data_IF_225391215633
#
_entry.id   IF_225391215633
#
_cell.length_a   1.000
_cell.length_b   1.000
_cell.length_c   1.000
_cell.angle_alpha   90.00
_cell.angle_beta   90.00
_cell.angle_gamma   90.00
#
_symmetry.space_group_name_H-M   'P 1'
#
loop_
_entity.id
_entity.type
_entity.pdbx_description
1 polymer ?
#
# COMPACT_ATOMS: atom_id res chain seq x y z
N UNK A 1 -10.86 74.61 -20.00
CA UNK A 1 -11.16 73.22 -19.06
C UNK A 1 -10.24 72.45 -18.79
N UNK A 2 -10.14 71.68 -17.98
CA UNK A 2 -9.18 70.62 -17.94
C UNK A 2 -7.75 69.93 -18.55
N UNK A 3 -6.80 70.21 -18.31
CA UNK A 3 -5.62 69.13 -18.01
C UNK A 3 -5.91 67.55 -18.59
N UNK A 4 -4.82 67.01 -19.09
CA UNK A 4 -3.20 67.09 -18.89
C UNK A 4 -2.80 65.23 -18.76
N UNK A 5 -1.80 65.06 -19.41
CA UNK A 5 -0.99 63.57 -19.34
C UNK A 5 0.23 63.64 -18.71
N UNK A 6 -0.44 63.51 -17.73
CA UNK A 6 1.22 62.77 -16.91
C UNK A 6 0.94 61.48 -15.56
N UNK A 7 1.68 60.67 -16.51
CA UNK A 7 2.37 59.16 -15.46
C UNK A 7 2.01 59.39 -13.85
N UNK A 8 1.54 58.51 -13.40
CA UNK A 8 2.25 57.71 -12.02
C UNK A 8 2.73 55.97 -12.35
N UNK A 9 3.71 55.79 -13.03
CA UNK A 9 4.66 55.59 -11.84
C UNK A 9 4.14 54.63 -11.00
N UNK A 10 3.92 53.13 -11.29
CA UNK A 10 5.41 52.38 -10.53
C UNK A 10 5.51 50.99 -11.29
N UNK A 11 6.83 50.89 -11.14
CA UNK A 11 7.59 49.68 -11.74
C UNK A 11 6.87 48.48 -10.71
N UNK A 12 6.96 46.69 -11.60
CA UNK A 12 7.92 45.60 -11.46
C UNK A 12 7.38 44.89 -12.31
N UNK A 13 8.54 44.59 -13.25
CA UNK A 13 8.51 43.26 -13.80
C UNK A 13 8.88 42.13 -13.11
N UNK A 14 8.45 41.30 -12.99
CA UNK A 14 8.54 39.90 -12.40
C UNK A 14 8.49 38.88 -13.80
N UNK A 15 9.59 38.43 -13.88
CA UNK A 15 9.40 37.40 -14.88
C UNK A 15 9.12 36.23 -13.75
N UNK A 16 8.10 35.14 -14.57
CA UNK A 16 7.68 34.55 -13.77
C UNK A 16 7.59 33.18 -14.58
N UNK A 17 9.03 33.13 -15.42
CA UNK A 17 8.95 31.78 -16.17
C UNK A 17 8.55 30.32 -15.33
N UNK A 18 7.29 29.95 -15.28
CA UNK A 18 6.95 28.53 -14.15
C UNK A 18 5.59 27.95 -15.12
N UNK A 19 6.72 26.54 -16.08
CA UNK A 19 6.05 25.87 -16.48
C UNK A 19 4.96 25.50 -15.74
N UNK A 20 3.70 25.66 -16.70
CA UNK A 20 2.09 24.91 -15.96
C UNK A 20 2.02 23.73 -16.56
N UNK A 21 2.87 22.63 -15.47
CA UNK A 21 2.67 20.85 -15.49
C UNK A 21 1.38 21.40 -15.37
N UNK A 22 0.28 21.02 -16.54
CA UNK A 22 -0.70 20.60 -15.75
C UNK A 22 -0.85 18.72 -15.83
N UNK A 23 -0.23 18.46 -14.68
CA UNK A 23 -0.70 17.71 -14.02
C UNK A 23 -2.08 17.01 -13.96
N UNK A 24 -2.08 16.39 -15.47
CA UNK A 24 -3.83 15.64 -15.67
C UNK A 24 -3.73 14.71 -14.30
N UNK A 25 -4.85 14.62 -13.56
CA UNK A 25 -5.24 13.72 -12.81
C UNK A 25 -4.58 12.16 -13.39
N UNK A 26 -3.49 11.85 -12.94
CA UNK A 26 -3.57 10.08 -13.14
C UNK A 26 -4.55 9.66 -12.27
N UNK A 27 -5.57 8.96 -14.00
CA UNK A 27 -6.19 7.72 -12.92
C UNK A 27 -5.42 6.73 -12.08
N UNK A 28 -5.91 7.17 -10.94
CA UNK A 28 -5.04 5.86 -9.96
C UNK A 28 -6.21 4.62 -10.79
N UNK A 29 -6.04 4.25 -11.70
CA UNK A 29 -6.32 2.89 -12.23
C UNK A 29 -5.84 1.77 -11.20
N UNK A 30 -6.72 1.63 -10.41
CA UNK A 30 -6.25 0.13 -9.26
C UNK A 30 -5.38 -0.53 -10.39
N UNK A 31 -3.91 -0.46 -10.25
CA UNK A 31 -3.08 -1.16 -10.40
C UNK A 31 -3.72 -2.44 -9.75
N UNK A 32 -3.66 -3.77 -10.82
CA UNK A 32 -4.12 -5.00 -10.46
C UNK A 32 -2.85 -5.41 -9.62
N UNK A 33 -2.93 -4.91 -8.36
CA UNK A 33 -1.53 -4.82 -7.93
C UNK A 33 -1.52 -6.16 -7.08
N UNK A 34 -0.47 -7.44 -6.91
CA UNK A 34 -0.44 -8.39 -5.95
C UNK A 34 -0.95 -8.14 -4.56
N UNK A 35 -1.15 -7.05 -4.05
CA UNK A 35 -0.96 -6.69 -2.61
C UNK A 35 -2.91 -6.35 -2.42
N UNK A 36 -3.25 -5.64 -3.73
CA UNK A 36 -4.60 -5.32 -3.67
C UNK A 36 -5.46 -6.85 -3.84
N UNK A 37 -4.78 -8.02 -4.31
CA UNK A 37 -5.19 -9.09 -4.26
C UNK A 37 -5.32 -9.69 -3.24
N UNK A 38 -4.38 -9.66 -2.64
CA UNK A 38 -4.27 -10.24 -0.86
C UNK A 38 -5.33 -9.35 -0.04
N UNK A 39 -5.42 -8.61 -0.29
CA UNK A 39 -6.51 -7.67 0.33
C UNK A 39 -7.98 -8.14 0.05
N UNK A 40 -7.97 -8.18 -1.19
CA UNK A 40 -9.96 -8.78 -1.37
C UNK A 40 -9.48 -10.19 -0.95
N UNK A 41 -9.12 -10.94 -0.57
CA UNK A 41 -8.83 -12.11 -0.61
C UNK A 41 -8.98 -12.34 1.24
N UNK A 42 -8.77 -11.16 1.99
CA UNK A 42 -8.52 -10.95 3.31
C UNK A 42 -9.93 -10.27 3.38
N UNK A 43 -10.50 -9.56 2.99
CA UNK A 43 -11.68 -8.69 3.08
C UNK A 43 -13.16 -9.81 2.66
N UNK A 44 -12.45 -11.14 1.61
CA UNK A 44 -13.80 -12.07 1.66
C UNK A 44 -13.46 -13.07 2.52
N UNK A 45 -12.45 -13.28 3.41
CA UNK A 45 -12.35 -14.03 4.81
C UNK A 45 -13.00 -13.46 6.12
N UNK A 46 -12.71 -12.07 5.92
CA UNK A 46 -13.66 -11.16 7.19
C UNK A 46 -14.97 -11.36 6.68
N UNK A 47 -15.85 -11.21 5.84
CA UNK A 47 -17.55 -11.25 5.58
C UNK A 47 -17.47 -13.26 6.35
N UNK A 48 -16.74 -13.88 5.70
CA UNK A 48 -17.00 -15.14 6.74
C UNK A 48 -16.80 -15.38 8.31
N UNK A 49 -15.86 -14.55 8.50
CA UNK A 49 -15.13 -14.18 10.04
C UNK A 49 -15.65 -13.29 10.77
N UNK A 50 -16.84 -12.79 11.02
CA UNK A 50 -16.29 -11.21 11.87
C UNK A 50 -16.40 -11.22 12.82
N UNK A 51 -16.21 -12.39 13.97
CA UNK A 51 -15.72 -12.18 15.29
C UNK A 51 -14.06 -12.22 15.36
N UNK A 52 -13.61 -12.62 14.12
CA UNK A 52 -11.69 -12.42 14.25
C UNK A 52 -11.55 -10.74 13.71
N UNK A 53 -10.37 -10.64 14.40
CA UNK A 53 -9.99 -8.66 14.11
C UNK A 53 -9.24 -9.14 12.71
N UNK A 54 -9.63 -8.87 11.41
CA UNK A 54 -8.85 -8.94 10.86
C UNK A 54 -8.05 -7.12 10.14
N UNK A 55 -8.31 -6.50 11.34
CA UNK A 55 -7.68 -4.72 10.61
C UNK A 55 -5.92 -4.60 11.21
N UNK A 56 -5.46 -5.88 12.05
CA UNK A 56 -3.93 -5.60 12.12
C UNK A 56 -3.14 -6.47 10.70
N UNK A 57 -3.74 -7.24 10.12
CA UNK A 57 -3.64 -7.91 8.79
C UNK A 57 -3.93 -6.83 7.69
N UNK A 58 -5.21 -6.14 7.33
CA UNK A 58 -5.09 -5.09 6.43
C UNK A 58 -4.31 -4.22 6.73
N UNK A 59 -3.99 -3.87 8.20
CA UNK A 59 -2.65 -2.65 8.15
C UNK A 59 -1.41 -3.07 7.75
N UNK A 60 -1.28 -4.33 7.66
CA UNK A 60 0.21 -4.41 7.33
C UNK A 60 0.15 -4.51 5.60
N UNK A 61 -1.08 -4.85 4.65
CA UNK A 61 -0.91 -4.85 3.46
C UNK A 61 -0.97 -3.57 3.14
N UNK A 62 -1.92 -2.47 3.67
CA UNK A 62 -1.64 -0.59 3.52
C UNK A 62 -0.23 -0.33 3.28
N UNK A 63 0.17 -0.62 4.53
CA UNK A 63 1.85 -0.10 4.83
C UNK A 63 2.73 -1.03 3.47
N UNK A 64 2.74 -2.09 3.26
CA UNK A 64 3.17 -2.57 2.26
C UNK A 64 3.14 -1.93 0.65
N UNK A 65 1.71 -1.95 0.22
CA UNK A 65 1.04 -0.77 -0.87
C UNK A 65 1.66 0.51 -0.82
N UNK A 66 1.92 1.30 0.61
CA UNK A 66 2.30 2.69 0.39
C UNK A 66 3.87 2.61 0.02
N UNK A 67 4.26 1.52 0.54
CA UNK A 67 6.09 1.43 0.46
C UNK A 67 6.35 1.23 -1.20
N UNK A 68 5.33 -0.23 -1.59
CA UNK A 68 5.63 -0.94 -2.72
C UNK A 68 5.06 0.83 -3.72
N UNK A 69 4.20 1.48 -3.73
CA UNK A 69 4.06 2.75 -4.99
C UNK A 69 5.14 3.63 -4.86
N UNK A 70 6.29 3.89 -3.84
CA UNK A 70 7.14 4.55 -3.71
C UNK A 70 8.35 4.00 -4.03
N UNK A 71 8.28 2.56 -4.25
CA UNK A 71 9.62 1.62 -4.83
C UNK A 71 10.43 1.54 -3.30
N UNK A 72 9.92 1.86 -2.21
CA UNK A 72 10.85 1.17 -1.03
C UNK A 72 10.60 -0.52 -0.63
N UNK A 73 11.71 -1.35 -1.35
CA UNK A 73 11.47 -2.85 -1.33
C UNK A 73 11.76 -3.19 0.25
N UNK A 74 12.79 -2.60 1.03
CA UNK A 74 13.45 -2.92 1.88
C UNK A 74 12.04 -2.97 2.99
N UNK A 75 11.31 -1.50 2.54
CA UNK A 75 9.73 -1.17 3.49
C UNK A 75 8.58 -2.71 2.96
N UNK A 76 8.52 -2.82 1.96
CA UNK A 76 7.85 -3.80 1.56
C UNK A 76 8.04 -5.36 1.59
N UNK A 77 9.27 -5.71 1.70
CA UNK A 77 9.65 -6.71 2.41
C UNK A 77 9.39 -6.93 3.89
N UNK A 78 9.72 -5.91 5.17
CA UNK A 78 9.72 -6.25 6.41
C UNK A 78 7.84 -6.00 6.52
N UNK A 79 6.91 -5.28 5.90
CA UNK A 79 5.65 -5.78 6.24
C UNK A 79 5.30 -6.83 5.60
N UNK A 80 5.33 -7.44 4.56
CA UNK A 80 4.90 -8.88 3.83
C UNK A 80 5.72 -9.68 5.07
N UNK A 81 6.55 -9.48 5.38
CA UNK A 81 7.46 -10.62 6.37
C UNK A 81 6.57 -10.88 7.57
N UNK A 82 6.46 -9.36 8.37
CA UNK A 82 5.23 -9.37 9.15
C UNK A 82 3.94 -9.79 9.17
N UNK A 83 3.49 -9.89 8.16
CA UNK A 83 2.17 -10.23 7.74
C UNK A 83 2.02 -11.81 7.74
N UNK A 84 3.04 -12.43 6.67
CA UNK A 84 3.15 -13.82 6.68
C UNK A 84 3.36 -14.18 7.98
N UNK A 85 4.27 -13.75 9.06
CA UNK A 85 4.59 -13.94 10.39
C UNK A 85 2.74 -14.02 11.64
N UNK A 86 2.21 -12.71 11.36
CA UNK A 86 0.67 -13.35 11.66
C UNK A 86 0.12 -13.75 11.16
N UNK A 87 0.14 -14.45 9.85
CA UNK A 87 -0.74 -15.48 9.23
C UNK A 87 -0.35 -16.82 9.92
N UNK A 88 0.46 -16.90 10.28
CA UNK A 88 1.14 -18.42 10.69
C UNK A 88 1.05 -18.82 12.25
N UNK A 89 1.76 -17.06 12.78
CA UNK A 89 0.99 -17.37 14.09
C UNK A 89 -0.55 -17.12 14.68
N UNK A 90 -1.23 -17.15 13.75
CA UNK A 90 -2.79 -17.12 14.09
C UNK A 90 -3.11 -16.46 15.27
N UNK A 91 -2.23 -14.71 14.67
CA UNK A 91 -2.36 -13.82 15.54
C UNK A 91 -3.77 -12.91 15.34
N UNK A 92 -4.15 -12.44 16.60
CA UNK A 92 -4.89 -11.59 16.45
C UNK A 92 -7.14 -12.94 16.14
N UNK A 93 -6.57 -13.83 16.81
CA UNK A 93 -7.50 -14.81 16.61
C UNK A 93 -8.00 -15.39 15.74
N UNK A 94 -7.41 -15.50 14.75
CA UNK A 94 -7.79 -15.70 13.00
C UNK A 94 -7.90 -17.23 12.90
N UNK A 95 -8.78 -17.79 12.38
CA UNK A 95 -9.14 -19.49 12.51
C UNK A 95 -8.14 -20.23 11.44
N UNK A 96 -8.12 -21.41 11.66
CA UNK A 96 -6.81 -21.87 11.29
C UNK A 96 -6.44 -22.40 9.59
N UNK A 97 -8.21 -22.71 9.38
CA UNK A 97 -8.32 -22.64 7.83
C UNK A 97 -8.17 -21.55 7.01
N UNK A 98 -8.76 -20.62 7.63
CA UNK A 98 -8.65 -18.93 7.72
C UNK A 98 -7.06 -18.57 7.07
N UNK A 99 -6.36 -18.90 7.82
CA UNK A 99 -4.81 -18.29 8.37
C UNK A 99 -4.54 -18.92 7.01
N UNK A 100 -4.60 -20.46 6.61
CA UNK A 100 -3.83 -21.15 5.97
C UNK A 100 -3.96 -20.95 4.62
N UNK A 101 -5.17 -20.50 3.97
CA UNK A 101 -5.89 -20.45 2.83
C UNK A 101 -5.47 -19.11 2.30
N UNK A 102 -5.32 -18.09 3.52
CA UNK A 102 -5.28 -16.74 2.89
C UNK A 102 -3.47 -16.61 2.65
N UNK A 103 -2.32 -17.50 4.00
CA UNK A 103 -1.16 -17.85 3.89
C UNK A 103 -0.57 -18.47 2.42
N UNK A 104 -1.38 -19.59 1.57
CA UNK A 104 -1.27 -20.00 1.07
C UNK A 104 -1.55 -19.09 -0.76
N UNK A 105 -2.45 -18.60 -0.43
CA UNK A 105 -2.62 -17.68 -1.62
C UNK A 105 -1.46 -16.72 -1.28
N UNK A 106 -1.36 -15.52 -0.66
CA UNK A 106 -0.49 -14.68 -0.83
C UNK A 106 1.34 -15.10 -0.94
N UNK A 107 0.80 -16.38 -0.92
CA UNK A 107 2.69 -17.52 -1.37
C UNK A 107 2.30 -17.07 -3.06
N UNK A 108 1.19 -17.70 -3.35
CA UNK A 108 1.01 -17.17 -4.67
C UNK A 108 1.58 -16.16 -5.67
N UNK A 109 0.87 -15.17 -5.08
CA UNK A 109 0.50 -14.11 -5.35
C UNK A 109 1.99 -12.92 -5.20
N UNK A 110 2.49 -13.15 -4.32
CA UNK A 110 3.63 -12.17 -3.69
C UNK A 110 5.18 -12.80 -4.37
N UNK A 111 5.63 -11.89 -4.99
CA UNK A 111 7.12 -11.87 -5.61
C UNK A 111 8.35 -11.84 -5.11
N UNK A 112 8.40 -13.30 -4.34
CA UNK A 112 9.06 -12.82 -2.77
C UNK A 112 10.42 -13.39 -2.92
N UNK A 113 11.76 -13.55 -4.22
CA UNK A 113 12.47 -13.25 -4.87
C UNK A 113 12.47 -12.10 -5.29
N UNK A 114 11.55 -11.50 -6.00
CA UNK A 114 12.19 -9.81 -6.66
C UNK A 114 12.42 -9.17 -4.99
N UNK A 115 11.44 -9.34 -3.88
CA UNK A 115 11.66 -8.49 -2.50
C UNK A 115 13.00 -9.23 -1.68
N UNK A 116 13.41 -10.41 -1.71
CA UNK A 116 13.98 -10.80 -0.76
C UNK A 116 13.26 -11.24 0.54
N UNK A 117 12.02 -11.58 0.37
CA UNK A 117 11.10 -11.92 1.99
C UNK A 117 11.48 -13.27 2.25
N UNK A 118 11.25 -13.50 3.41
CA UNK A 118 11.79 -14.39 4.00
C UNK A 118 10.24 -14.89 4.79
N UNK A 119 9.89 -16.25 4.04
CA UNK A 119 8.67 -17.12 4.65
C UNK A 119 9.02 -17.79 6.14
N UNK A 120 8.74 -17.66 7.00
CA UNK A 120 8.60 -18.00 8.72
C UNK A 120 8.87 -19.52 8.54
N UNK A 121 9.26 -20.20 9.05
CA UNK A 121 9.25 -21.91 9.38
C UNK A 121 7.58 -22.50 9.62
N UNK A 122 7.39 -23.60 9.37
CA UNK A 122 6.27 -24.34 9.79
C UNK A 122 6.33 -24.53 11.31
N UNK A 123 5.58 -24.05 12.10
CA UNK A 123 5.63 -24.68 13.36
C UNK A 123 5.21 -26.11 13.89
N UNK A 124 6.17 -26.91 13.10
CA UNK A 124 6.02 -28.15 12.55
C UNK A 124 6.30 -28.49 14.01
N UNK A 125 6.04 -28.19 15.28
CA UNK A 125 6.40 -28.67 16.26
C UNK A 125 5.87 -30.32 16.46
N UNK A 126 7.23 -31.03 16.13
CA UNK A 126 7.38 -32.35 16.51
C UNK A 126 6.95 -32.63 17.85
N UNK A 127 5.53 -33.24 18.10
CA UNK A 127 5.39 -33.81 19.35
C UNK A 127 3.89 -34.52 18.87
#
# INVERSE_FOLDING_TARGET
>A
MKRGITYGLLWAVAVGMGLGFLAAPVDAGASDSWIAQIERTLEFYETQYPAVNFAPYDHRLILAEKAWMVGDHQRVKSEMEMFFTMLRARAHGMNEAAAQEVFNFALTVTPLQEYGISIPPTSSGER
#
